data_IF_038618204699
#
_entry.id   IF_038618204699
#
_cell.length_a   1.000
_cell.length_b   1.000
_cell.length_c   1.000
_cell.angle_alpha   90.00
_cell.angle_beta   90.00
_cell.angle_gamma   90.00
#
_symmetry.space_group_name_H-M   'P 1'
#
loop_
_entity.id
_entity.type
_entity.pdbx_description
1 polymer ?
#
# COMPACT_ATOMS: atom_id res chain seq x y z
N UNK A 1 -11.11 16.57 3.99
CA UNK A 1 -12.24 16.10 2.90
C UNK A 1 -11.83 14.35 2.88
N UNK A 2 -13.05 13.94 2.11
CA UNK A 2 -12.43 12.85 1.36
C UNK A 2 -12.66 12.23 0.05
N UNK A 3 -12.45 11.81 -0.66
CA UNK A 3 -12.51 11.63 -2.10
C UNK A 3 -13.20 10.04 -2.22
N UNK A 4 -13.94 10.02 -3.51
CA UNK A 4 -14.86 8.94 -3.94
C UNK A 4 -13.58 7.72 -3.99
N UNK A 5 -13.45 6.46 -3.52
CA UNK A 5 -12.89 5.47 -4.11
C UNK A 5 -12.56 4.93 -5.27
N UNK A 6 -11.20 4.77 -5.76
CA UNK A 6 -10.91 4.18 -7.07
C UNK A 6 -10.63 3.30 -7.00
N UNK A 7 -10.93 2.13 -6.56
CA UNK A 7 -10.37 0.74 -6.97
C UNK A 7 -10.37 0.09 -7.95
N UNK A 8 -9.48 -0.35 -8.93
CA UNK A 8 -9.02 -0.66 -9.71
C UNK A 8 -8.34 -2.11 -9.83
N UNK A 9 -8.60 -3.22 -8.65
CA UNK A 9 -8.08 -4.42 -8.77
C UNK A 9 -8.92 -4.97 -9.64
N UNK A 10 -7.76 -6.09 -10.55
CA UNK A 10 -6.52 -6.79 -10.48
C UNK A 10 -5.61 -5.67 -10.74
N UNK A 11 -5.83 -4.89 -11.28
CA UNK A 11 -4.74 -3.50 -12.70
C UNK A 11 -3.82 -3.17 -11.50
N UNK A 12 -4.47 -2.68 -10.41
CA UNK A 12 -3.18 -2.57 -9.46
C UNK A 12 -3.22 -3.15 -8.68
N UNK A 13 -2.12 -3.32 -7.64
CA UNK A 13 -2.12 -4.07 -6.61
C UNK A 13 -0.88 -3.59 -5.97
N UNK A 14 -1.01 -3.77 -4.53
CA UNK A 14 -0.14 -3.07 -3.67
C UNK A 14 1.27 -3.89 -3.51
N UNK A 15 2.12 -3.78 -4.49
CA UNK A 15 3.51 -4.29 -5.17
C UNK A 15 4.48 -3.18 -4.43
N UNK A 16 5.45 -3.34 -3.95
CA UNK A 16 6.47 -2.60 -3.32
C UNK A 16 6.57 -1.38 -4.15
N UNK A 17 6.31 -0.05 -3.79
CA UNK A 17 7.14 1.45 -4.64
C UNK A 17 5.74 2.06 -5.02
N UNK A 18 4.60 1.46 -4.64
CA UNK A 18 3.17 2.25 -5.03
C UNK A 18 2.49 3.20 -4.28
N UNK A 19 1.80 3.61 -4.39
CA UNK A 19 1.41 5.14 -3.65
C UNK A 19 0.21 4.97 -3.31
N UNK A 20 -0.87 4.94 -2.51
CA UNK A 20 -2.40 4.80 -2.36
C UNK A 20 -2.78 5.75 -0.93
N UNK A 21 -3.80 6.11 -1.53
CA UNK A 21 -4.35 7.14 -0.38
C UNK A 21 -4.79 6.63 0.77
N UNK A 22 -4.68 7.33 1.92
CA UNK A 22 -5.01 6.38 3.02
C UNK A 22 -6.37 6.40 3.66
N UNK A 23 -7.36 6.01 4.81
CA UNK A 23 -8.73 5.94 4.74
C UNK A 23 -8.63 5.74 6.05
N UNK A 24 -9.98 6.24 6.84
CA UNK A 24 -10.64 5.55 8.32
C UNK A 24 -10.98 4.51 7.85
N UNK A 25 -11.12 3.70 9.15
CA UNK A 25 -11.39 2.27 9.46
C UNK A 25 -13.01 1.44 8.92
N UNK A 26 -13.20 0.39 8.07
CA UNK A 26 -14.65 0.40 7.48
C UNK A 26 -16.09 0.83 8.52
N UNK A 27 -15.44 0.28 9.71
CA UNK A 27 -16.86 0.84 10.65
C UNK A 27 -17.43 2.88 10.59
N UNK A 28 -16.30 3.74 10.78
CA UNK A 28 -16.03 5.30 10.87
C UNK A 28 -16.42 5.38 9.18
N UNK A 29 -16.39 4.62 8.16
CA UNK A 29 -16.28 4.63 6.83
C UNK A 29 -16.36 3.99 6.21
N UNK A 30 -17.72 3.16 5.67
CA UNK A 30 -18.49 2.21 4.82
C UNK A 30 -17.81 2.30 3.78
N UNK A 31 -17.67 3.28 3.21
CA UNK A 31 -17.65 3.70 1.53
C UNK A 31 -16.48 3.35 0.73
N UNK A 32 -15.82 3.61 2.04
CA UNK A 32 -13.90 3.32 1.51
C UNK A 32 -13.58 4.84 0.90
N UNK A 33 -14.00 5.65 1.51
CA UNK A 33 -13.83 6.67 0.81
C UNK A 33 -12.36 7.93 1.23
N UNK A 34 -11.38 7.64 0.41
CA UNK A 34 -10.29 8.31 0.23
C UNK A 34 -9.56 9.24 1.34
N UNK A 35 -8.88 9.29 2.17
CA UNK A 35 -8.63 10.85 2.78
C UNK A 35 -7.96 11.82 1.81
N UNK A 36 -8.24 12.99 1.45
CA UNK A 36 -7.69 13.98 0.91
C UNK A 36 -6.41 14.46 0.81
N UNK A 37 -5.54 14.06 1.98
CA UNK A 37 -4.31 14.60 2.72
C UNK A 37 -3.45 13.87 3.25
N UNK A 38 -3.62 12.34 3.30
CA UNK A 38 -3.15 11.30 3.61
C UNK A 38 -2.78 10.23 2.76
N UNK A 39 -1.48 9.70 2.39
CA UNK A 39 -0.99 8.76 1.55
C UNK A 39 0.20 7.61 2.39
N UNK A 40 0.25 6.75 1.82
CA UNK A 40 1.45 5.78 2.32
C UNK A 40 1.57 5.30 1.01
N UNK A 41 3.13 5.02 1.16
CA UNK A 41 3.89 4.20 0.08
C UNK A 41 4.40 2.43 0.73
N UNK A 42 3.63 2.01 -0.62
CA UNK A 42 3.56 0.57 -0.33
C UNK A 42 5.22 0.25 -0.26
N UNK A 43 5.82 -0.74 1.23
CA UNK A 43 6.93 -1.13 1.69
C UNK A 43 7.17 -2.98 1.54
N UNK A 44 6.36 -2.96 2.75
CA UNK A 44 5.95 -4.41 3.06
C UNK A 44 7.43 -5.88 2.83
N UNK A 45 6.63 -6.62 2.27
CA UNK A 45 8.06 -7.72 2.66
C UNK A 45 7.71 -8.70 1.65
N UNK A 46 9.42 -9.74 0.98
CA UNK A 46 8.63 -10.76 0.15
C UNK A 46 7.74 -11.57 0.78
N UNK A 47 7.69 -12.59 -0.31
CA UNK A 47 6.24 -13.59 0.29
C UNK A 47 6.51 -15.17 -0.60
N UNK A 48 7.04 -16.15 -0.04
CA UNK A 48 7.34 -16.76 -0.85
C UNK A 48 7.16 -18.55 0.24
N UNK A 49 7.00 -19.78 -0.50
CA UNK A 49 7.16 -20.86 0.31
C UNK A 49 5.70 -21.09 0.79
N UNK A 50 5.87 -21.45 2.40
CA UNK A 50 4.60 -21.68 3.32
C UNK A 50 3.59 -19.91 3.36
N UNK A 51 4.72 -19.30 3.14
CA UNK A 51 3.79 -18.03 3.28
C UNK A 51 2.66 -17.59 2.43
N UNK A 52 2.93 -18.01 0.95
CA UNK A 52 2.04 -17.48 -0.28
C UNK A 52 0.77 -18.28 0.07
N UNK A 53 -0.03 -19.57 0.69
CA UNK A 53 -1.13 -20.15 0.88
C UNK A 53 -1.44 -18.76 1.90
N UNK A 54 -0.97 -18.86 3.24
CA UNK A 54 -1.31 -17.74 4.27
C UNK A 54 -2.21 -16.65 3.50
N UNK A 55 -1.19 -15.78 2.73
CA UNK A 55 -1.69 -14.79 1.90
C UNK A 55 -2.97 -14.57 1.44
N UNK A 56 -2.65 -15.47 0.53
CA UNK A 56 -3.81 -16.18 -0.38
C UNK A 56 -5.57 -15.42 0.35
N UNK A 57 -5.39 -17.00 1.14
CA UNK A 57 -6.49 -16.91 2.46
C UNK A 57 -7.03 -15.57 2.49
N UNK A 58 -5.77 -14.76 3.50
CA UNK A 58 -5.80 -13.39 3.53
C UNK A 58 -6.21 -12.29 2.90
N UNK A 59 -6.02 -12.28 1.99
CA UNK A 59 -6.50 -11.65 0.47
C UNK A 59 -8.47 -12.04 0.43
N UNK A 60 -7.95 -13.37 0.32
CA UNK A 60 -9.84 -13.81 -0.02
C UNK A 60 -10.62 -13.22 1.35
N UNK A 61 -10.19 -13.06 2.36
CA UNK A 61 -11.17 -13.11 3.37
C UNK A 61 -11.23 -11.38 3.45
N UNK A 62 -10.83 -10.57 3.04
CA UNK A 62 -10.16 -9.35 3.38
C UNK A 62 -11.65 -8.49 2.65
N UNK A 63 -12.09 -8.72 1.58
CA UNK A 63 -13.10 -8.42 0.80
C UNK A 63 -14.33 -9.24 0.75
N UNK A 64 -15.32 -8.18 1.03
CA UNK A 64 -16.94 -9.16 0.32
C UNK A 64 -16.99 -8.33 -0.62
N UNK A 65 -17.34 -8.91 -2.12
CA UNK A 65 -17.52 -10.27 -2.33
C UNK A 65 -15.74 -10.09 -2.29
N UNK A 66 -15.44 -11.78 -2.10
CA UNK A 66 -14.17 -11.92 -2.00
C UNK A 66 -13.19 -12.12 -3.38
N UNK A 67 -11.97 -11.45 -3.47
CA UNK A 67 -11.10 -11.05 -4.31
C UNK A 67 -10.20 -12.34 -4.46
N UNK A 68 -9.52 -12.61 -5.16
CA UNK A 68 -8.45 -13.96 -5.55
C UNK A 68 -6.92 -13.03 -5.60
N UNK A 69 -5.67 -13.72 -5.07
CA UNK A 69 -4.56 -13.12 -5.52
C UNK A 69 -4.12 -13.86 -6.83
N UNK A 70 -4.01 -12.44 -7.94
CA UNK A 70 -3.83 -13.40 -9.39
C UNK A 70 -2.49 -13.91 -9.38
N UNK A 71 -2.22 -14.97 -9.74
CA UNK A 71 -1.01 -15.61 -10.11
C UNK A 71 -0.13 -14.85 -10.54
N UNK A 72 -0.01 -13.98 -11.33
CA UNK A 72 1.22 -12.96 -11.91
C UNK A 72 1.56 -12.12 -10.48
N UNK A 73 0.82 -11.55 -9.64
CA UNK A 73 0.64 -10.19 -8.43
C UNK A 73 1.30 -11.45 -7.43
N UNK A 74 1.25 -12.80 -7.47
CA UNK A 74 2.09 -13.35 -6.60
C UNK A 74 3.78 -13.61 -7.10
N UNK A 75 3.80 -13.82 -8.51
CA UNK A 75 5.72 -13.39 -8.92
C UNK A 75 5.84 -12.16 -8.27
N UNK A 76 5.21 -11.12 -8.59
CA UNK A 76 6.11 -10.10 -7.83
C UNK A 76 5.90 -9.91 -6.33
N UNK A 77 5.09 -10.41 -5.50
CA UNK A 77 4.99 -10.05 -4.69
C UNK A 77 6.49 -11.15 -4.18
N UNK A 78 6.74 -12.43 -4.52
CA UNK A 78 7.73 -12.93 -4.33
C UNK A 78 9.03 -12.63 -4.84
N UNK A 79 9.48 -11.58 -5.64
CA UNK A 79 10.36 -10.93 -5.84
C UNK A 79 10.57 -9.67 -5.33
N UNK A 80 9.58 -8.72 -5.72
CA UNK A 80 10.06 -7.16 -5.21
C UNK A 80 9.45 -7.18 -3.78
N UNK A 81 8.23 -7.61 -3.49
CA UNK A 81 7.78 -7.71 -2.46
C UNK A 81 6.42 -6.64 -2.35
N UNK A 82 5.95 -6.32 -0.99
CA UNK A 82 4.73 -5.61 -0.91
C UNK A 82 3.31 -5.85 0.00
N UNK A 83 2.20 -5.55 0.17
CA UNK A 83 1.28 -5.55 1.18
C UNK A 83 0.06 -6.33 0.61
N UNK A 84 0.16 -7.49 0.23
CA UNK A 84 -1.26 -8.16 -0.65
C UNK A 84 -2.53 -8.10 0.24
N UNK A 85 -2.25 -8.27 1.81
CA UNK A 85 -3.36 -8.20 2.29
C UNK A 85 -4.08 -6.86 2.43
N UNK A 86 -3.81 -5.45 1.46
CA UNK A 86 -4.10 -4.34 1.80
C UNK A 86 -4.90 -4.53 -0.10
N UNK A 87 -5.01 -5.42 -0.86
CA UNK A 87 -5.42 -5.41 -2.15
C UNK A 87 -6.79 -5.45 -2.26
N UNK A 88 -7.42 -4.58 -3.19
CA UNK A 88 -8.92 -3.89 -3.46
C UNK A 88 -9.21 -3.80 -2.40
N UNK A 89 -8.32 -2.76 -1.68
CA UNK A 89 -9.16 -1.88 -0.35
C UNK A 89 -8.64 -0.74 -0.68
N UNK A 90 -7.78 0.15 -1.21
CA UNK A 90 -7.59 1.20 -0.92
C UNK A 90 -7.34 1.77 -2.76
N UNK A 91 -7.44 2.94 -2.73
CA UNK A 91 -7.20 3.52 -3.99
C UNK A 91 -5.66 3.41 -3.76
N UNK A 92 -5.36 2.95 -5.07
CA UNK A 92 -3.45 3.14 -5.62
C UNK A 92 -3.67 4.24 -6.98
N UNK A 93 -3.08 5.29 -6.34
CA UNK A 93 -3.00 6.32 -7.11
C UNK A 93 -1.46 6.95 -8.14
N UNK A 94 -0.62 5.87 -8.08
CA UNK A 94 0.94 6.60 -8.11
C UNK A 94 2.16 5.23 -8.12
N UNK A 95 3.06 5.46 -8.44
CA UNK A 95 4.37 5.00 -8.24
C UNK A 95 5.11 5.02 -7.89
N UNK A 96 5.91 4.81 -7.22
CA UNK A 96 7.48 5.50 -6.64
C UNK A 96 8.32 5.21 -8.27
N UNK A 97 9.05 6.04 -9.14
CA UNK A 97 9.61 6.11 -10.23
C UNK A 97 11.51 5.68 -10.02
N UNK A 98 11.39 6.58 -9.20
CA UNK A 98 12.68 7.09 -8.32
C UNK A 98 13.03 7.29 -7.30
N UNK A 99 14.46 7.04 -6.42
CA UNK A 99 14.73 7.14 -5.08
C UNK A 99 14.05 6.42 -4.03
N UNK A 100 13.56 5.33 -4.24
CA UNK A 100 12.92 3.52 -3.28
C UNK A 100 14.51 3.61 -2.23
N UNK A 101 15.14 3.95 -2.25
CA UNK A 101 16.40 3.94 -1.28
C UNK A 101 16.35 4.90 -0.21
N UNK A 102 15.90 6.37 -0.53
CA UNK A 102 15.24 6.70 0.79
C UNK A 102 13.98 6.49 1.04
N UNK A 103 13.04 5.84 0.34
CA UNK A 103 11.94 4.71 1.62
C UNK A 103 12.51 4.01 2.30
N UNK A 104 13.74 3.26 2.02
CA UNK A 104 13.71 1.92 2.60
C UNK A 104 14.32 2.73 3.91
N UNK A 105 15.44 4.04 3.35
CA UNK A 105 16.01 4.68 4.97
C UNK A 105 14.99 5.07 6.35
N UNK A 106 13.84 5.97 5.11
CA UNK A 106 12.68 6.01 5.95
C UNK A 106 12.28 4.89 6.54
N UNK A 107 11.61 4.37 6.21
CA UNK A 107 11.18 2.48 6.61
C UNK A 107 11.92 2.38 7.80
N UNK A 108 13.03 2.28 8.10
CA UNK A 108 14.27 0.93 8.68
C UNK A 108 14.29 2.59 9.88
N UNK A 109 13.83 3.33 9.84
CA UNK A 109 14.25 4.48 10.89
C UNK A 109 13.86 4.09 12.22
N UNK A 110 14.18 4.17 13.57
CA UNK A 110 13.54 3.93 14.79
C UNK A 110 12.37 4.92 15.10
N UNK A 111 11.65 3.67 15.39
CA UNK A 111 9.98 4.29 15.81
C UNK A 111 9.69 4.24 16.93
N UNK A 112 8.34 4.98 17.74
CA UNK A 112 8.20 4.69 18.76
C UNK A 112 7.15 3.66 18.24
N UNK A 113 6.37 3.20 19.99
CA UNK A 113 4.86 1.80 19.67
C UNK A 113 4.17 2.58 19.06
N UNK A 114 3.79 3.97 18.59
CA UNK A 114 3.00 4.16 17.27
C UNK A 114 3.30 4.07 16.11
N UNK A 115 4.84 3.21 15.66
CA UNK A 115 5.50 3.51 14.28
C UNK A 115 5.83 4.72 13.88
N UNK A 116 5.80 5.64 15.01
CA UNK A 116 6.00 7.16 14.38
C UNK A 116 7.80 7.43 14.97
N UNK A 117 8.19 7.79 13.76
CA UNK A 117 9.95 7.94 13.85
C UNK A 117 9.80 8.77 14.98
N UNK A 118 11.12 8.34 15.67
CA UNK A 118 11.73 9.29 16.97
C UNK A 118 12.29 10.54 16.55
N UNK A 119 12.87 10.85 15.38
CA UNK A 119 13.00 12.02 14.49
C UNK A 119 12.40 12.58 13.22
N UNK A 120 11.60 13.33 13.20
CA UNK A 120 10.74 13.80 12.01
C UNK A 120 11.80 13.66 10.40
N UNK A 121 10.57 13.15 10.08
CA UNK A 121 10.78 13.50 8.52
C UNK A 121 9.66 14.33 7.98
N UNK A 122 10.47 15.11 7.32
CA UNK A 122 9.53 16.18 6.34
C UNK A 122 9.74 16.38 4.87
N UNK A 123 8.63 16.42 4.38
CA UNK A 123 8.63 16.98 2.84
C UNK A 123 8.99 18.28 2.45
N UNK A 124 9.95 18.69 2.56
CA UNK A 124 10.41 20.40 2.23
C UNK A 124 9.65 20.63 1.25
N UNK A 125 9.39 19.92 -0.07
CA UNK A 125 9.05 20.85 -1.05
C UNK A 125 8.34 19.76 -1.73
N UNK A 126 7.24 20.07 -2.64
CA UNK A 126 6.64 19.26 -3.51
C UNK A 126 5.81 19.81 -5.05
N UNK A 127 6.68 19.17 -5.76
CA UNK A 127 6.22 20.04 -7.26
C UNK A 127 5.49 19.10 -7.85
N UNK A 128 4.96 19.49 -9.42
CA UNK A 128 5.04 18.86 -10.43
C UNK A 128 5.64 19.04 -11.64
N UNK A 129 6.65 17.99 -11.79
CA UNK A 129 7.06 18.10 -13.05
C UNK A 129 6.43 17.99 -14.43
N UNK A 130 6.53 19.07 -15.35
CA UNK A 130 6.09 19.15 -16.55
C UNK A 130 6.63 18.43 -17.66
N UNK A 131 6.33 18.01 -18.46
CA UNK A 131 7.31 17.22 -19.45
C UNK A 131 7.56 18.37 -20.38
#
# INVERSE_FOLDING_TARGET
YTLTAEIHYPTYFHRRGMVAAAREGDKENPEWRSDGSQFYIVWGKTYGGGMMERIRQRVKNSTNPPIELALEHEDTYWEVGGTPHLDGQYTIFGEVIDGLQTIDEIQLAETDENDRPLYDFRIIKAYILKE
#
